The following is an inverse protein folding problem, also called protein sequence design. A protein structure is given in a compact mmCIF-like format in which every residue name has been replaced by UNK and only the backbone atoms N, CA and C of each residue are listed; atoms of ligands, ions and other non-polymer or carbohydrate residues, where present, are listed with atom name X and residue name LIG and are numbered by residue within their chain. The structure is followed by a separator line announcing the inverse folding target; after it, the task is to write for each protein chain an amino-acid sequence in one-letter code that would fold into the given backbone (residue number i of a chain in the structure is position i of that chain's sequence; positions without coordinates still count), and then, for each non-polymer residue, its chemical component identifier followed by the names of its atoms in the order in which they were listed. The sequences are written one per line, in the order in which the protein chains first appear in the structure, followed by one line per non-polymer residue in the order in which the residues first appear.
data_IF_318237710090
#
_entry.id   IF_318237710090
#
_cell.length_a   1.000
_cell.length_b   1.000
_cell.length_c   1.000
_cell.angle_alpha   90.00
_cell.angle_beta   90.00
_cell.angle_gamma   90.00
#
_symmetry.space_group_name_H-M   'P 1'
#
loop_
_entity.id
_entity.type
_entity.pdbx_description
1 polymer ?
#
# COMPACT_ATOMS: atom_id res chain seq x y z
N UNK A 1 0.14 -18.65 10.93
CA UNK A 1 1.86 -18.53 11.14
C UNK A 1 1.48 -17.83 9.76
N UNK A 2 2.28 -16.25 9.81
CA UNK A 2 1.99 -15.40 8.76
C UNK A 2 2.35 -13.94 9.50
N UNK A 3 3.21 -13.49 8.66
CA UNK A 3 3.53 -11.71 9.39
C UNK A 3 2.17 -11.18 10.00
N UNK A 4 1.41 -11.22 8.77
CA UNK A 4 -0.32 -10.65 9.25
C UNK A 4 -1.18 -10.74 9.95
N UNK A 5 -0.66 -12.20 10.64
CA UNK A 5 -1.70 -12.99 11.65
C UNK A 5 -1.68 -12.32 13.28
N UNK A 6 -1.21 -11.43 13.35
CA UNK A 6 -0.31 -10.87 14.22
C UNK A 6 -0.74 -9.10 14.62
N UNK A 7 -1.68 -8.46 14.42
CA UNK A 7 -1.94 -7.13 13.56
C UNK A 7 -1.04 -5.83 14.50
N UNK A 8 -1.01 -6.05 16.16
CA UNK A 8 -0.28 -5.56 17.02
C UNK A 8 1.10 -5.76 17.09
N UNK A 9 1.60 -6.40 16.46
CA UNK A 9 2.98 -7.02 16.07
C UNK A 9 3.55 -6.41 15.01
N UNK A 10 3.17 -6.87 13.80
CA UNK A 10 2.85 -5.90 12.68
C UNK A 10 3.10 -4.37 12.60
N UNK A 11 1.94 -3.76 13.10
CA UNK A 11 1.90 -2.70 12.90
C UNK A 11 2.84 -1.64 14.23
N UNK A 12 3.56 -2.32 15.23
CA UNK A 12 4.84 -1.68 15.86
C UNK A 12 6.21 -1.83 15.47
N UNK A 13 5.84 -3.11 14.42
CA UNK A 13 7.66 -3.07 13.65
C UNK A 13 7.68 -2.32 12.80
N UNK A 14 6.42 -2.59 11.64
CA UNK A 14 6.01 -1.67 10.30
C UNK A 14 5.05 -0.18 11.01
N UNK A 15 5.96 0.83 10.99
CA UNK A 15 5.27 2.13 11.13
C UNK A 15 4.76 2.29 10.06
N UNK A 16 5.23 2.24 8.91
CA UNK A 16 4.29 2.31 7.33
C UNK A 16 4.22 1.49 6.44
N UNK A 17 2.82 1.44 6.19
CA UNK A 17 2.67 0.63 4.81
C UNK A 17 2.08 1.40 3.66
N UNK A 18 2.60 1.10 2.13
CA UNK A 18 1.86 1.89 1.46
C UNK A 18 1.64 0.97 0.13
N UNK A 19 0.31 0.55 -0.34
CA UNK A 19 -0.15 -0.33 -1.45
C UNK A 19 -0.33 0.38 -2.43
N UNK A 20 0.21 0.08 -3.84
CA UNK A 20 0.39 1.38 -5.11
C UNK A 20 -0.07 0.55 -6.14
N UNK A 21 -0.95 1.00 -7.17
CA UNK A 21 -0.98 0.42 -8.76
C UNK A 21 -1.29 1.32 -9.42
N UNK A 22 -1.47 1.02 -11.01
CA UNK A 22 -1.98 1.94 -12.11
C UNK A 22 -3.53 1.83 -11.97
N UNK A 23 -4.44 2.95 -12.02
CA UNK A 23 -5.77 2.57 -13.01
C UNK A 23 -5.83 1.77 -13.53
N UNK A 24 -5.09 1.63 -14.53
CA UNK A 24 -5.67 0.34 -15.77
C UNK A 24 -5.28 -1.13 -15.23
N UNK A 25 -4.69 -1.57 -14.11
CA UNK A 25 -3.99 -2.60 -13.65
C UNK A 25 -4.99 -3.44 -12.71
N UNK A 26 -6.32 -2.55 -12.36
CA UNK A 26 -7.19 -3.34 -11.80
C UNK A 26 -7.40 -2.92 -10.04
N UNK A 27 -8.17 -4.06 -9.83
CA UNK A 27 -8.55 -3.22 -8.65
C UNK A 27 -8.18 -4.59 -7.43
N UNK A 28 -6.98 -5.51 -7.91
CA UNK A 28 -6.42 -6.45 -7.03
C UNK A 28 -6.09 -5.36 -5.64
N UNK A 29 -5.19 -4.49 -5.96
CA UNK A 29 -4.10 -3.87 -4.69
C UNK A 29 -5.11 -2.90 -3.80
N UNK A 30 -6.54 -2.43 -4.38
CA UNK A 30 -7.62 -2.06 -3.78
C UNK A 30 -7.93 -3.09 -2.34
N UNK A 31 -8.38 -3.95 -3.54
CA UNK A 31 -8.83 -5.00 -2.15
C UNK A 31 -7.62 -5.73 -1.36
N UNK A 32 -6.67 -5.63 -1.38
CA UNK A 32 -5.86 -5.80 -0.54
C UNK A 32 -5.52 -4.86 0.22
N UNK A 33 -6.17 -3.94 0.22
CA UNK A 33 -5.64 -2.54 0.94
C UNK A 33 -6.77 -2.84 2.24
N UNK A 34 -8.04 -3.15 1.76
CA UNK A 34 -9.51 -3.33 2.27
C UNK A 34 -9.02 -4.77 3.40
N UNK A 35 -8.58 -5.94 2.82
CA UNK A 35 -8.28 -6.99 3.26
C UNK A 35 -7.63 -6.64 4.81
N UNK A 36 -6.32 -6.18 4.18
CA UNK A 36 -5.13 -5.64 5.54
C UNK A 36 -6.05 -4.39 6.45
N UNK A 37 -6.47 -3.64 6.54
CA UNK A 37 -7.23 -2.79 7.04
C UNK A 37 -8.55 -3.70 8.12
N UNK A 38 -9.50 -4.81 7.43
CA UNK A 38 -10.49 -4.86 8.28
C UNK A 38 -9.80 -6.37 8.90
N UNK A 39 -8.16 -6.98 8.53
CA UNK A 39 -7.25 -7.40 9.44
C UNK A 39 -7.15 -6.71 10.81
N UNK A 40 -6.81 -5.21 10.71
CA UNK A 40 -6.31 -4.87 12.15
C UNK A 40 -4.83 -3.93 11.86
N UNK A 41 -4.13 -4.46 10.28
CA UNK A 41 -3.25 -3.90 9.72
C UNK A 41 -3.13 -2.86 8.95
N UNK A 42 -2.81 -1.54 9.49
CA UNK A 42 -2.38 -0.13 9.21
C UNK A 42 -1.92 0.10 8.07
N UNK A 43 -2.35 0.06 6.47
CA UNK A 43 -1.53 0.23 5.42
C UNK A 43 -2.44 1.68 4.83
N UNK A 44 -1.78 2.64 3.87
CA UNK A 44 -2.57 3.50 3.00
C UNK A 44 -2.54 3.00 1.57
N UNK A 45 -3.53 3.10 0.98
CA UNK A 45 -3.77 3.09 -0.45
C UNK A 45 -3.61 4.37 -1.61
N UNK A 46 -2.74 3.95 -2.38
CA UNK A 46 -2.59 5.38 -3.18
C UNK A 46 -2.66 4.23 -5.12
N UNK A 47 -3.60 4.82 -6.01
CA UNK A 47 -4.15 4.40 -7.45
C UNK A 47 -3.15 5.64 -8.36
N UNK A 48 -2.26 4.98 -9.00
CA UNK A 48 -2.05 6.38 -10.07
C UNK A 48 -3.37 6.46 -11.47
N UNK A 49 -3.46 7.13 -11.91
CA UNK A 49 -4.68 7.38 -12.74
C UNK A 49 -3.60 7.51 -13.78
N UNK A 50 -4.57 7.11 -15.20
CA UNK A 50 -4.17 7.02 -16.69
C UNK A 50 -2.71 6.27 -16.55
N UNK A 51 -2.09 5.28 -16.10
CA UNK A 51 -1.20 4.53 -15.86
C UNK A 51 -1.58 2.72 -15.80
N UNK A 52 -0.55 2.14 -16.62
CA UNK A 52 -0.37 0.50 -16.02
C UNK A 52 0.34 0.30 -15.65
N UNK A 53 0.98 -0.81 -15.66
CA UNK A 53 2.50 -1.49 -15.39
C UNK A 53 3.44 -0.64 -15.98
N UNK A 54 3.64 0.31 -15.92
CA UNK A 54 4.45 1.25 -16.15
C UNK A 54 5.63 2.33 -15.41
N UNK A 55 6.91 2.96 -15.64
CA UNK A 55 7.34 3.79 -14.95
C UNK A 55 6.63 4.74 -14.13
N UNK A 56 6.04 4.99 -14.89
CA UNK A 56 5.22 6.84 -14.54
C UNK A 56 4.19 6.09 -13.42
N UNK A 57 3.86 4.89 -13.05
CA UNK A 57 2.99 4.22 -11.47
C UNK A 57 4.24 3.91 -11.21
N UNK A 58 5.05 4.09 -10.67
CA UNK A 58 6.28 3.31 -10.06
C UNK A 58 6.89 4.69 -9.61
N UNK A 59 7.10 5.74 -10.72
CA UNK A 59 7.23 7.32 -10.11
C UNK A 59 6.81 8.19 -8.77
N UNK A 60 5.27 8.04 -9.72
CA UNK A 60 4.33 8.23 -8.77
C UNK A 60 4.30 8.48 -7.21
N UNK A 61 3.95 6.23 -7.63
CA UNK A 61 4.11 5.39 -5.87
C UNK A 61 5.45 6.10 -4.78
N UNK A 62 6.48 6.23 -5.54
CA UNK A 62 7.70 6.98 -4.81
C UNK A 62 7.74 8.40 -4.60
N UNK A 63 6.81 8.82 -5.26
CA UNK A 63 6.69 10.16 -4.65
C UNK A 63 5.29 10.70 -3.19
N UNK A 64 4.47 9.17 -3.58
CA UNK A 64 3.45 9.07 -2.47
C UNK A 64 4.05 8.72 -0.97
N UNK A 65 5.13 7.38 -1.38
CA UNK A 65 5.69 6.86 -0.07
C UNK A 65 6.55 7.92 0.21
N UNK A 66 7.82 8.66 -0.15
CA UNK A 66 8.69 9.61 0.01
C UNK A 66 8.03 10.70 1.15
N UNK A 67 6.75 11.28 0.56
CA UNK A 67 6.43 12.25 1.69
C UNK A 67 5.78 11.73 3.25
N UNK A 68 6.03 10.67 3.09
CA UNK A 68 5.48 9.94 4.46
C UNK A 68 6.93 9.39 5.45
N UNK A 69 7.66 8.99 4.98
CA UNK A 69 8.65 8.73 5.98
C UNK A 69 9.59 9.39 6.57
N UNK A 70 9.91 8.43 7.61
CA UNK A 70 11.04 9.67 8.76
C UNK A 70 10.30 10.70 8.82
N UNK A 71 9.21 11.01 9.10
CA UNK A 71 8.61 11.91 10.10
C UNK A 71 8.92 12.37 11.38
#
# INVERSE_FOLDING_TARGET
NGIFADADKFNSHFPYMLLTCGEAEGTHIAKMHDILLDAGIKNDYYCSPKTAHEWLTWRRSLREFAMKIFK
#
